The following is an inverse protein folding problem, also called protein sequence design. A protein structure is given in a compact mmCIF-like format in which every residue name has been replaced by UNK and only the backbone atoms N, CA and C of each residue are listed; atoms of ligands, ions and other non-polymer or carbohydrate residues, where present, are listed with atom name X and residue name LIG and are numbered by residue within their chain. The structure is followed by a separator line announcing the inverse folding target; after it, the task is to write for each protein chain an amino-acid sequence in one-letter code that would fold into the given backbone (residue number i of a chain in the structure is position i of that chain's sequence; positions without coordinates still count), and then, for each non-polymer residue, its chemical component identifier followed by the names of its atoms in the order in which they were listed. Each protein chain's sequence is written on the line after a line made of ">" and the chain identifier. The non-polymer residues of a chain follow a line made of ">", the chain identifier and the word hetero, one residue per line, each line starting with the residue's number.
data_IF_847259138015
#
_entry.id   IF_847259138015
#
_cell.length_a   1.000
_cell.length_b   1.000
_cell.length_c   1.000
_cell.angle_alpha   90.00
_cell.angle_beta   90.00
_cell.angle_gamma   90.00
#
_symmetry.space_group_name_H-M   'P 1'
#
loop_
_entity.id
_entity.type
_entity.pdbx_description
1 polymer ?
#
# COMPACT_ATOMS: atom_id res chain seq x y z
N UNK A 1 -9.05 -4.73 -6.71
CA UNK A 1 -9.77 -6.32 -6.00
C UNK A 1 -8.09 -6.47 -5.16
N UNK A 2 -8.50 -6.90 -4.28
CA UNK A 2 -7.66 -7.79 -3.05
C UNK A 2 -8.11 -9.24 -3.47
N UNK A 3 -6.91 -9.90 -4.30
CA UNK A 3 -7.41 -11.24 -4.05
C UNK A 3 -6.41 -12.19 -2.97
N UNK A 4 -7.26 -12.07 -1.93
CA UNK A 4 -6.18 -12.82 -1.17
C UNK A 4 -6.72 -14.72 -1.16
N UNK A 5 -5.40 -15.17 -1.39
CA UNK A 5 -5.43 -17.02 -1.45
C UNK A 5 -5.63 -16.88 -0.12
N UNK A 6 -7.07 -17.51 -0.08
CA UNK A 6 -8.13 -17.76 0.99
C UNK A 6 -8.99 -17.05 1.31
N UNK A 7 -10.04 -17.70 0.49
CA UNK A 7 -11.35 -16.63 0.64
C UNK A 7 -12.09 -16.68 2.25
N UNK A 8 -11.79 -15.64 2.79
CA UNK A 8 -12.47 -14.98 3.85
C UNK A 8 -13.44 -13.87 3.43
N UNK A 9 -14.39 -14.67 3.14
CA UNK A 9 -15.84 -13.73 2.34
C UNK A 9 -16.04 -12.68 3.57
N UNK A 10 -16.14 -11.43 3.71
CA UNK A 10 -16.49 -10.61 4.50
C UNK A 10 -16.07 -10.09 5.71
N UNK A 11 -15.43 -9.73 5.93
CA UNK A 11 -14.99 -8.85 6.65
C UNK A 11 -14.09 -7.52 6.70
N UNK A 12 -14.47 -5.99 7.22
CA UNK A 12 -13.74 -5.35 7.33
C UNK A 12 -12.34 -5.32 6.91
N UNK A 13 -11.49 -5.17 6.47
CA UNK A 13 -9.34 -4.69 7.03
C UNK A 13 -9.93 -4.15 8.11
N UNK A 14 -9.51 -5.18 9.48
CA UNK A 14 -8.83 -4.90 10.79
C UNK A 14 -7.49 -4.24 10.72
N UNK A 15 -7.17 -3.78 11.36
CA UNK A 15 -5.46 -3.38 11.54
C UNK A 15 -4.53 -4.28 11.62
N UNK A 16 -3.74 -4.50 10.36
CA UNK A 16 -2.48 -5.12 10.36
C UNK A 16 -2.86 -6.90 11.07
N UNK A 17 -3.70 -7.23 11.83
CA UNK A 17 -3.65 -8.74 12.66
C UNK A 17 -3.76 -9.70 11.72
N UNK A 18 -4.18 -9.76 10.27
CA UNK A 18 -3.62 -10.92 9.58
C UNK A 18 -2.34 -10.84 9.09
N UNK A 19 -1.25 -10.61 9.67
CA UNK A 19 -0.30 -10.00 9.27
C UNK A 19 0.65 -10.84 10.38
N UNK A 20 0.08 -10.51 11.88
CA UNK A 20 0.92 -11.32 13.03
C UNK A 20 0.31 -12.84 12.45
N UNK A 21 -0.85 -13.60 12.25
CA UNK A 21 -1.49 -14.90 12.25
C UNK A 21 -0.91 -15.20 11.13
N UNK A 22 0.27 -14.72 10.37
CA UNK A 22 1.41 -15.24 8.78
C UNK A 22 0.62 -15.43 8.18
N UNK A 23 -0.61 -14.92 7.49
CA UNK A 23 -1.37 -14.50 6.74
C UNK A 23 -1.05 -13.96 5.39
N UNK A 24 -1.25 -14.42 4.23
CA UNK A 24 -0.11 -13.82 2.95
C UNK A 24 -1.50 -13.09 1.82
N UNK A 25 -1.45 -12.02 1.99
CA UNK A 25 -2.59 -11.25 0.97
C UNK A 25 -1.76 -10.82 -0.23
N UNK A 26 -2.83 -10.83 -1.52
CA UNK A 26 -2.27 -10.49 -2.72
C UNK A 26 -2.91 -9.20 -3.20
N UNK A 27 -2.13 -8.35 -3.54
CA UNK A 27 -2.46 -6.95 -3.99
C UNK A 27 -2.31 -6.84 -5.27
N UNK A 28 -3.42 -6.53 -6.13
CA UNK A 28 -3.16 -6.66 -7.60
C UNK A 28 -3.88 -5.57 -8.27
N UNK A 29 -3.51 -5.32 -9.50
CA UNK A 29 -5.00 -4.25 -10.31
C UNK A 29 -4.51 -5.22 -11.95
N UNK A 30 -5.20 -4.83 -12.91
CA UNK A 30 -4.65 -5.13 -14.30
C UNK A 30 -3.16 -5.04 -14.66
N UNK A 31 -2.51 -4.28 -14.71
CA UNK A 31 -1.35 -4.15 -15.33
C UNK A 31 -0.12 -4.29 -13.89
N UNK A 32 -0.48 -4.06 -12.86
CA UNK A 32 0.53 -4.34 -11.54
C UNK A 32 1.15 -2.97 -11.27
N UNK A 33 0.82 -1.86 -12.15
CA UNK A 33 1.78 -0.54 -12.26
C UNK A 33 1.41 0.57 -11.26
N UNK A 34 -0.32 0.97 -11.38
CA UNK A 34 -0.53 2.06 -10.90
C UNK A 34 -1.52 2.15 -10.32
N UNK A 35 -2.73 1.17 -9.77
CA UNK A 35 -3.50 1.06 -8.73
C UNK A 35 -3.00 0.28 -7.43
N UNK A 36 -2.73 -0.94 -8.01
CA UNK A 36 -1.62 -2.05 -6.92
C UNK A 36 -0.97 -1.07 -6.15
N UNK A 37 -0.03 -0.72 -7.26
CA UNK A 37 1.16 -0.30 -6.56
C UNK A 37 1.21 1.00 -5.85
N UNK A 38 0.04 2.23 -6.01
CA UNK A 38 -0.33 3.19 -5.49
C UNK A 38 -0.86 2.25 -3.79
N UNK A 39 -1.39 1.51 -3.63
CA UNK A 39 -1.62 0.64 -2.60
C UNK A 39 -0.87 0.57 -1.48
N UNK A 40 0.10 -0.39 -2.04
CA UNK A 40 1.64 -1.10 -1.42
C UNK A 40 2.30 0.21 -1.30
N UNK A 41 2.31 1.49 -1.97
CA UNK A 41 3.15 2.33 -1.32
C UNK A 41 2.29 3.14 -0.42
N UNK A 42 1.28 3.38 -0.12
CA UNK A 42 0.59 4.03 1.24
C UNK A 42 1.00 2.67 2.25
N UNK A 43 0.73 1.07 1.91
CA UNK A 43 0.68 0.28 3.16
C UNK A 43 2.49 0.43 3.75
N UNK A 44 3.57 0.66 2.90
CA UNK A 44 4.78 0.94 3.19
C UNK A 44 5.04 2.42 4.27
N UNK A 45 4.20 3.16 3.62
CA UNK A 45 4.92 4.71 4.07
C UNK A 45 3.89 4.17 5.69
N UNK A 46 2.82 3.91 5.79
CA UNK A 46 1.68 3.57 6.91
C UNK A 46 2.88 2.60 7.95
N UNK A 47 3.29 1.53 7.62
CA UNK A 47 3.75 0.61 7.90
C UNK A 47 5.38 0.83 8.65
N UNK A 48 5.67 1.55 7.85
CA UNK A 48 7.38 1.69 7.98
C UNK A 48 7.38 3.31 8.95
N UNK A 49 6.65 3.81 8.68
CA UNK A 49 6.58 5.99 9.13
C UNK A 49 7.59 6.09 7.83
N UNK A 50 7.56 5.61 6.47
CA UNK A 50 8.44 6.58 5.65
C UNK A 50 7.84 7.50 4.74
N UNK A 51 8.44 8.88 4.35
CA UNK A 51 8.23 8.90 3.07
C UNK A 51 7.55 8.70 2.22
N UNK A 52 6.76 9.01 1.25
CA UNK A 52 6.41 8.57 -0.25
C UNK A 52 7.63 8.43 -0.93
N UNK A 53 8.37 9.12 -1.03
CA UNK A 53 9.67 8.90 -1.89
C UNK A 53 10.40 8.26 -1.97
N UNK A 54 10.72 7.97 -0.37
CA UNK A 54 11.34 6.76 0.43
C UNK A 54 10.88 5.13 0.13
N UNK A 55 9.39 5.87 0.03
CA UNK A 55 8.23 4.20 0.00
C UNK A 55 8.01 3.98 -1.33
N UNK A 56 8.20 5.08 -2.24
CA UNK A 56 8.09 4.66 -3.41
C UNK A 56 9.10 4.17 -4.16
N UNK A 57 10.30 4.36 -3.59
CA UNK A 57 11.95 3.76 -4.28
C UNK A 57 12.18 2.60 -3.67
N UNK A 58 11.70 2.58 -2.39
CA UNK A 58 11.44 1.02 -1.60
C UNK A 58 10.49 -0.23 -2.35
N UNK A 59 9.36 0.14 -2.89
CA UNK A 59 8.62 -0.17 -3.76
C UNK A 59 9.36 -0.66 -5.15
N UNK A 60 9.59 0.36 -5.68
CA UNK A 60 10.19 0.30 -7.30
C UNK A 60 11.47 -0.83 -7.35
N UNK A 61 12.31 -0.94 -6.21
CA UNK A 61 13.44 -1.84 -5.71
C UNK A 61 13.16 -3.30 -5.53
N UNK A 62 11.90 -3.46 -5.37
CA UNK A 62 11.13 -5.23 -5.41
C UNK A 62 10.59 -5.29 -6.97
N UNK A 63 9.81 -4.12 -7.62
CA UNK A 63 8.67 -4.13 -8.37
C UNK A 63 9.32 -2.91 -9.44
N UNK A 64 10.24 -2.82 -10.55
CA UNK A 64 10.34 -1.67 -10.88
C UNK A 64 9.55 -1.17 -11.46
N UNK A 65 8.68 -2.21 -12.24
CA UNK A 65 7.21 -1.67 -12.97
C UNK A 65 6.13 -0.40 -12.55
N UNK A 66 6.74 -0.32 -10.89
CA UNK A 66 5.35 0.32 -10.32
C UNK A 66 5.47 1.68 -10.58
N UNK A 67 4.80 2.32 -11.05
CA UNK A 67 4.57 3.37 -11.32
C UNK A 67 2.72 4.22 -11.37
N UNK A 68 2.65 4.40 -10.04
CA UNK A 68 1.48 5.61 -9.60
C UNK A 68 0.85 6.32 -10.54
N UNK A 69 -0.31 7.23 -11.05
CA UNK A 69 -0.28 7.98 -11.98
C UNK A 69 -0.22 9.42 -11.22
N UNK A 70 -0.20 10.38 -12.00
CA UNK A 70 -0.22 11.63 -10.68
C UNK A 70 -1.52 11.88 -10.28
N UNK A 71 -2.06 11.38 -10.39
CA UNK A 71 -3.62 11.72 -9.61
C UNK A 71 -3.49 10.86 -8.31
N UNK A 72 -2.92 9.30 -8.30
CA UNK A 72 -2.81 9.08 -7.37
C UNK A 72 -0.90 9.16 -6.01
N UNK A 73 -0.14 10.02 -6.77
CA UNK A 73 0.75 10.55 -6.67
C UNK A 73 0.54 11.36 -5.47
N UNK A 74 -0.68 12.43 -6.42
CA UNK A 74 -1.25 13.62 -5.10
C UNK A 74 -1.88 13.23 -4.10
N UNK A 75 -2.63 12.20 -4.00
CA UNK A 75 -3.14 10.77 -3.06
C UNK A 75 -2.51 10.65 -1.90
N UNK A 76 -1.03 10.31 -2.41
CA UNK A 76 -0.53 9.72 -1.55
C UNK A 76 0.69 10.98 -0.60
N UNK A 77 1.10 12.11 -1.25
CA UNK A 77 1.14 13.42 -1.09
C UNK A 77 0.21 13.45 0.50
N UNK A 78 -0.92 13.45 0.00
CA UNK A 78 -1.97 14.00 1.00
C UNK A 78 -1.92 12.98 2.31
N UNK A 79 -1.77 11.81 1.89
CA UNK A 79 -2.13 10.54 2.48
C UNK A 79 -0.92 10.72 3.43
N UNK A 80 0.53 11.08 3.21
CA UNK A 80 1.52 11.60 3.91
C UNK A 80 1.27 12.84 5.30
N UNK A 81 0.53 13.76 4.72
CA UNK A 81 -0.09 14.54 5.59
C UNK A 81 -0.53 14.42 6.47
N UNK A 82 -1.57 13.16 6.09
CA UNK A 82 -2.62 12.74 7.31
C UNK A 82 -1.84 11.85 8.07
N UNK A 83 -0.69 10.95 7.29
CA UNK A 83 0.01 10.29 8.40
C UNK A 83 1.15 11.00 9.33
N UNK A 84 1.73 12.34 9.38
CA UNK A 84 2.26 13.37 10.22
C UNK A 84 1.51 14.07 10.76
N UNK A 85 0.34 13.92 10.91
CA UNK A 85 -0.44 14.71 11.67
C UNK A 85 -1.21 13.60 12.46
N UNK A 86 -1.18 12.30 12.46
CA UNK A 86 -1.17 11.19 13.43
C UNK A 86 -0.30 11.13 14.40
N UNK A 87 1.20 10.91 13.85
CA UNK A 87 1.88 11.16 15.09
C UNK A 87 2.32 12.04 15.92
N UNK A 88 1.82 13.10 15.99
CA UNK A 88 1.80 14.52 16.94
C UNK A 88 0.10 14.09 17.54
#
# INVERSE_FOLDING_TARGET
>A
MVGANGIVKGDRLPNNERLANGTRCLVHCKMGISRSGATVVAYVMKEKGWDLKKSLDYVRSKRPCVNPNPNFLRQLETYQGILEARLV
#
